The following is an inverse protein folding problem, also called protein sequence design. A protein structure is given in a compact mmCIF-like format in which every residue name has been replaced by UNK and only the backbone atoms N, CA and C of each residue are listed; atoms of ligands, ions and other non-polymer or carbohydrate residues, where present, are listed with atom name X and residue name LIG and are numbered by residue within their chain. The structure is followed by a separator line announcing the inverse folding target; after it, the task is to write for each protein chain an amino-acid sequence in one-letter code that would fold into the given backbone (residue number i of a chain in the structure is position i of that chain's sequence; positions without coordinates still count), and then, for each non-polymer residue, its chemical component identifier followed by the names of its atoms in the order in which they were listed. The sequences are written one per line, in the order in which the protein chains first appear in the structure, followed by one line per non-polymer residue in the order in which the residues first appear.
data_IF_733904805003
#
_entry.id   IF_733904805003
#
_cell.length_a   1.000
_cell.length_b   1.000
_cell.length_c   1.000
_cell.angle_alpha   90.00
_cell.angle_beta   90.00
_cell.angle_gamma   90.00
#
_symmetry.space_group_name_H-M   'P 1'
#
loop_
_entity.id
_entity.type
_entity.pdbx_description
1 polymer ?
#
# COMPACT_ATOMS: atom_id res chain seq x y z
N UNK A 1 -0.74 24.86 18.80
CA UNK A 1 -0.87 23.65 17.77
C UNK A 1 -1.75 22.36 18.24
N UNK A 2 -2.61 21.52 17.16
CA UNK A 2 -3.84 20.95 17.18
C UNK A 2 -2.71 19.65 17.81
N UNK A 3 -3.69 19.01 19.11
CA UNK A 3 -3.16 18.09 19.11
C UNK A 3 -2.82 17.10 18.29
N UNK A 4 -3.46 16.77 16.91
CA UNK A 4 -3.49 15.81 15.84
C UNK A 4 -1.73 16.12 15.11
N UNK A 5 -1.45 18.04 14.89
CA UNK A 5 -0.38 18.16 14.32
C UNK A 5 1.18 17.27 15.35
N UNK A 6 0.68 17.74 17.04
CA UNK A 6 2.14 17.37 17.85
C UNK A 6 2.00 15.74 17.53
N UNK A 7 1.03 15.28 17.59
CA UNK A 7 0.90 13.68 17.17
C UNK A 7 1.82 13.16 16.09
N UNK A 8 1.03 13.47 15.21
CA UNK A 8 1.71 13.46 13.76
C UNK A 8 3.75 13.30 13.53
N UNK A 9 3.86 14.74 14.22
CA UNK A 9 5.20 15.17 15.07
C UNK A 9 5.90 13.87 15.53
N UNK A 10 5.51 13.72 16.67
CA UNK A 10 5.81 12.54 17.19
C UNK A 10 5.84 11.34 16.38
N UNK A 11 4.84 10.85 15.74
CA UNK A 11 5.16 9.68 15.25
C UNK A 11 5.77 9.76 13.82
N UNK A 12 5.98 11.00 13.03
CA UNK A 12 7.50 10.84 12.22
C UNK A 12 8.62 11.00 12.80
N UNK A 13 8.65 11.62 13.51
CA UNK A 13 10.31 11.60 14.24
C UNK A 13 10.45 10.26 15.01
N UNK A 14 9.76 9.63 16.07
CA UNK A 14 9.85 7.91 16.16
C UNK A 14 9.89 7.22 14.64
N UNK A 15 9.07 7.50 13.86
CA UNK A 15 9.52 6.28 12.27
C UNK A 15 11.05 6.72 12.02
N UNK A 16 11.48 8.08 11.98
CA UNK A 16 12.91 7.89 11.59
C UNK A 16 13.96 7.42 12.62
N UNK A 17 13.76 7.30 14.41
CA UNK A 17 14.73 6.88 15.20
C UNK A 17 13.98 5.64 15.18
N UNK A 18 13.12 4.44 14.84
CA UNK A 18 13.02 3.23 15.06
C UNK A 18 13.75 2.39 13.31
N UNK A 19 14.59 1.44 14.28
CA UNK A 19 15.68 1.15 13.45
C UNK A 19 14.50 0.42 11.76
N UNK A 20 13.70 -0.99 13.09
CA UNK A 20 12.44 -1.37 11.85
C UNK A 20 12.02 -0.61 11.14
N UNK A 21 11.21 0.59 11.44
CA UNK A 21 10.50 1.37 10.50
C UNK A 21 11.08 1.50 9.36
N UNK A 22 12.86 2.54 9.84
CA UNK A 22 13.78 3.02 8.46
C UNK A 22 13.85 1.29 7.86
N UNK A 23 14.29 -0.02 8.12
CA UNK A 23 14.57 -0.94 7.24
C UNK A 23 13.36 -0.95 6.63
N UNK A 24 12.32 -1.59 7.34
CA UNK A 24 10.92 -1.37 6.03
C UNK A 24 10.88 0.02 5.18
N UNK A 25 10.38 1.00 5.78
CA UNK A 25 10.39 2.34 4.82
C UNK A 25 11.13 1.74 3.55
N UNK A 26 12.25 2.25 4.07
CA UNK A 26 13.34 2.52 3.14
C UNK A 26 14.39 1.79 2.77
N UNK A 27 15.47 1.09 3.82
CA UNK A 27 16.40 -0.33 3.15
C UNK A 27 15.69 -1.45 1.92
N UNK A 28 14.77 -1.99 2.74
CA UNK A 28 14.42 -2.55 2.46
C UNK A 28 13.52 -2.52 0.61
N UNK A 29 12.58 -1.57 0.00
CA UNK A 29 12.31 -1.21 -1.16
C UNK A 29 13.53 -0.47 -1.63
N UNK A 30 14.40 0.30 -0.89
CA UNK A 30 15.60 0.35 -2.08
C UNK A 30 16.77 -0.08 -2.33
N UNK A 31 16.65 -1.47 -1.42
CA UNK A 31 17.94 -2.38 -1.77
C UNK A 31 17.47 -3.38 -2.67
N UNK A 32 15.35 -3.80 -2.68
CA UNK A 32 15.24 -4.43 -3.83
C UNK A 32 15.07 -4.06 -5.07
N UNK A 33 15.06 -2.52 -5.28
CA UNK A 33 14.80 -1.60 -6.22
C UNK A 33 16.07 -1.80 -7.22
N UNK A 34 17.65 -1.03 -5.93
CA UNK A 34 18.64 -1.57 -6.56
C UNK A 34 19.22 -3.17 -7.17
N UNK A 35 18.35 -4.03 -6.71
CA UNK A 35 18.85 -5.71 -6.74
C UNK A 35 17.80 -6.00 -7.90
N UNK A 36 16.80 -5.26 -8.29
CA UNK A 36 15.73 -5.16 -9.40
C UNK A 36 16.53 -5.13 -10.88
N UNK A 37 17.38 -3.80 -10.50
CA UNK A 37 17.68 -2.95 -11.46
C UNK A 37 18.82 -3.34 -11.96
N UNK A 38 19.78 -4.03 -11.40
CA UNK A 38 21.14 -4.42 -11.80
C UNK A 38 20.55 -6.38 -12.76
N UNK A 39 19.61 -6.80 -11.88
CA UNK A 39 19.78 -8.18 -12.12
C UNK A 39 17.90 -8.51 -13.33
N UNK A 40 17.36 -7.69 -13.11
CA UNK A 40 16.09 -7.68 -14.43
C UNK A 40 16.34 -7.31 -15.86
N UNK A 41 17.14 -6.28 -15.84
CA UNK A 41 17.03 -5.86 -17.30
C UNK A 41 17.92 -7.18 -18.08
N UNK A 42 18.82 -7.92 -17.60
CA UNK A 42 19.64 -9.36 -17.87
C UNK A 42 18.55 -10.48 -18.33
N UNK A 43 17.61 -10.66 -17.51
CA UNK A 43 16.60 -11.22 -17.68
C UNK A 43 15.52 -10.95 -18.95
N UNK A 44 14.80 -9.63 -18.85
CA UNK A 44 13.94 -9.53 -19.46
C UNK A 44 14.53 -7.71 -19.53
N UNK A 45 14.81 -7.12 -20.98
CA UNK A 45 15.06 -6.11 -21.25
C UNK A 45 14.12 -4.96 -21.12
N UNK A 46 12.52 -5.22 -21.49
CA UNK A 46 11.75 -4.56 -21.74
C UNK A 46 11.23 -4.07 -19.99
N UNK A 47 11.67 -4.59 -18.92
CA UNK A 47 11.49 -4.44 -17.70
C UNK A 47 11.72 -2.71 -17.41
N UNK A 48 12.77 -2.60 -17.97
CA UNK A 48 13.46 -0.50 -17.77
C UNK A 48 12.28 0.25 -17.66
N UNK A 49 11.29 -0.11 -19.22
CA UNK A 49 10.13 0.65 -19.68
C UNK A 49 8.96 0.69 -18.26
N UNK A 50 9.23 -0.43 -17.55
CA UNK A 50 7.83 -0.10 -16.36
C UNK A 50 8.37 -0.08 -14.91
N UNK A 51 10.03 0.30 -14.72
CA UNK A 51 10.93 -0.09 -13.58
C UNK A 51 10.98 1.04 -12.89
N UNK A 52 10.44 2.33 -13.18
CA UNK A 52 9.90 3.38 -12.30
C UNK A 52 8.58 2.96 -11.23
N UNK A 53 7.69 2.57 -11.94
CA UNK A 53 6.45 2.22 -11.79
C UNK A 53 5.96 1.15 -10.83
N UNK A 54 6.86 0.16 -11.53
CA UNK A 54 6.62 -1.42 -10.19
C UNK A 54 7.60 -1.57 -8.88
N UNK A 55 8.59 -0.66 -9.19
CA UNK A 55 9.57 -0.26 -8.11
C UNK A 55 9.08 0.50 -6.79
N UNK A 56 8.37 1.81 -7.47
CA UNK A 56 7.49 2.63 -6.44
C UNK A 56 6.43 1.60 -5.87
N UNK A 57 5.38 1.17 -6.71
CA UNK A 57 4.25 0.20 -6.32
C UNK A 57 4.78 -0.70 -5.24
N UNK A 58 6.02 -1.72 -5.81
CA UNK A 58 6.72 -2.52 -4.89
C UNK A 58 7.04 -1.73 -3.17
N UNK A 59 7.34 -0.53 -3.20
CA UNK A 59 7.39 0.03 -2.11
C UNK A 59 6.64 0.66 -1.52
N UNK A 60 5.68 0.60 -2.04
CA UNK A 60 4.11 1.29 -1.45
C UNK A 60 3.85 -0.08 -0.75
N UNK A 61 3.24 -1.23 -1.19
CA UNK A 61 3.04 -2.60 -0.67
C UNK A 61 3.50 -3.09 0.61
N UNK A 62 5.02 -3.25 0.17
CA UNK A 62 6.35 -3.44 1.06
C UNK A 62 6.19 -2.67 2.68
N UNK A 63 6.22 -1.26 2.56
CA UNK A 63 6.01 -0.40 3.55
C UNK A 63 4.80 -0.46 4.31
N UNK A 64 3.82 -0.95 3.65
CA UNK A 64 2.36 -0.45 3.93
C UNK A 64 1.54 -2.25 4.51
N UNK A 65 1.95 -2.61 3.88
CA UNK A 65 1.86 -3.86 4.37
C UNK A 65 1.82 -4.85 5.29
N UNK A 66 3.32 -4.81 5.06
CA UNK A 66 4.57 -5.56 5.95
C UNK A 66 4.68 -4.81 7.34
N UNK A 67 5.02 -2.95 6.97
CA UNK A 67 4.97 -1.89 8.08
C UNK A 67 4.20 -2.09 9.44
N UNK A 68 2.54 -1.58 8.48
CA UNK A 68 1.57 -0.98 9.36
C UNK A 68 0.71 -1.86 10.52
N UNK A 69 0.47 -3.12 10.16
CA UNK A 69 -0.64 -3.89 10.85
C UNK A 69 -0.06 -4.60 12.02
N UNK A 70 0.94 -4.71 11.70
CA UNK A 70 2.07 -5.71 12.99
C UNK A 70 2.29 -4.63 14.42
N UNK A 71 2.63 -2.95 13.93
CA UNK A 71 2.74 -2.52 15.25
C UNK A 71 1.43 -2.01 15.92
N UNK A 72 -0.21 -1.90 14.96
CA UNK A 72 -1.22 -2.05 15.45
C UNK A 72 -1.94 -3.24 16.57
N UNK A 73 -1.41 -4.26 16.33
CA UNK A 73 -1.84 -5.17 16.66
C UNK A 73 -0.65 -5.24 18.44
N UNK A 74 0.08 -5.26 18.12
CA UNK A 74 1.20 -4.84 19.37
C UNK A 74 0.66 -3.86 20.44
N UNK A 75 0.18 -2.75 19.65
CA UNK A 75 -0.07 -1.92 20.51
C UNK A 75 -1.40 -2.34 21.25
N UNK A 76 -2.38 -2.99 20.70
CA UNK A 76 -3.77 -3.30 21.47
C UNK A 76 -3.11 -4.19 22.55
N UNK A 77 -2.65 -5.02 21.94
CA UNK A 77 -2.00 -6.61 23.14
C UNK A 77 -1.41 -5.67 24.60
N UNK A 78 -0.84 -4.68 23.85
CA UNK A 78 0.26 -4.00 25.04
C UNK A 78 -0.47 -3.03 25.90
N UNK A 79 -1.74 -2.83 25.57
CA UNK A 79 -2.65 -2.21 26.18
C UNK A 79 -2.28 -0.45 25.86
N UNK A 80 -1.45 -0.01 24.77
CA UNK A 80 -1.43 1.33 24.41
C UNK A 80 -2.39 2.27 24.16
N UNK A 81 -3.52 1.42 22.99
CA UNK A 81 -5.03 2.03 23.08
C UNK A 81 -5.55 2.61 24.01
N UNK A 82 -5.41 1.49 24.95
CA UNK A 82 -6.24 1.78 26.50
C UNK A 82 -5.77 3.05 26.88
N UNK A 83 -4.58 3.47 27.12
CA UNK A 83 -4.09 4.74 27.32
C UNK A 83 -4.50 5.55 26.97
N UNK A 84 -4.56 5.71 25.54
CA UNK A 84 -4.91 6.61 24.12
C UNK A 84 -6.61 6.92 24.42
N UNK A 85 -7.32 6.18 24.76
CA UNK A 85 -8.80 5.74 25.35
C UNK A 85 -8.76 6.92 26.37
N UNK A 86 -8.06 6.88 27.43
CA UNK A 86 -8.31 7.57 28.69
C UNK A 86 -7.74 9.35 28.59
N UNK A 87 -6.63 9.28 27.61
CA UNK A 87 -6.23 10.95 27.29
C UNK A 87 -7.48 11.04 26.20
N UNK A 88 -8.46 10.51 25.87
CA UNK A 88 -9.03 11.12 24.99
C UNK A 88 -8.89 11.39 23.53
N UNK A 89 -7.69 10.47 23.31
CA UNK A 89 -7.15 10.54 21.34
C UNK A 89 -8.19 9.42 20.75
N UNK A 90 -8.76 10.26 19.67
CA UNK A 90 -10.44 9.44 19.30
C UNK A 90 -9.21 8.42 18.23
N UNK A 91 -10.15 7.34 17.67
CA UNK A 91 -9.41 5.91 17.24
C UNK A 91 -9.16 6.50 15.74
N UNK A 92 -10.11 7.46 14.74
CA UNK A 92 -9.19 7.64 13.95
C UNK A 92 -7.94 8.50 13.41
N UNK A 93 -7.64 8.73 14.74
CA UNK A 93 -6.21 9.45 15.12
C UNK A 93 -5.37 8.38 14.65
N UNK A 94 -5.50 7.52 15.58
CA UNK A 94 -4.66 6.41 16.06
C UNK A 94 -4.83 5.97 14.88
N UNK A 95 -5.47 5.46 14.00
CA UNK A 95 -5.52 4.87 13.04
C UNK A 95 -4.91 5.91 11.71
N UNK A 96 -5.24 7.03 11.24
CA UNK A 96 -4.79 7.72 10.31
C UNK A 96 -3.12 8.15 10.51
N UNK A 97 -2.59 8.43 11.40
CA UNK A 97 -1.88 9.04 11.61
C UNK A 97 -0.23 8.04 11.25
N UNK A 98 -0.41 6.61 12.07
CA UNK A 98 0.78 6.28 11.72
C UNK A 98 0.60 5.66 9.70
N UNK A 99 -0.69 5.97 9.13
CA UNK A 99 -0.78 5.45 7.62
C UNK A 99 -0.12 6.94 6.97
N UNK A 100 -0.30 7.50 7.97
CA UNK A 100 0.19 9.17 6.52
C UNK A 100 1.67 9.43 7.15
N UNK A 101 2.13 8.84 7.88
CA UNK A 101 3.50 8.86 8.61
C UNK A 101 4.18 8.19 7.26
N UNK A 102 3.69 7.26 7.00
CA UNK A 102 4.37 6.00 6.02
C UNK A 102 4.21 6.41 4.95
N UNK A 103 2.93 7.30 4.31
CA UNK A 103 2.40 7.51 3.08
C UNK A 103 3.82 8.71 2.73
N UNK A 104 4.23 9.63 3.73
CA UNK A 104 5.26 10.61 3.62
C UNK A 104 6.50 10.19 3.39
N UNK A 105 7.09 8.55 4.10
CA UNK A 105 8.05 8.35 4.10
C UNK A 105 8.45 7.31 2.87
N UNK A 106 7.22 6.98 2.02
CA UNK A 106 7.19 6.55 0.75
C UNK A 106 7.22 7.07 -0.13
N UNK A 107 6.76 9.01 -0.39
CA UNK A 107 6.49 9.61 -1.02
C UNK A 107 8.14 9.97 -0.84
N UNK A 108 9.20 10.38 -0.47
CA UNK A 108 10.59 9.89 0.00
C UNK A 108 11.29 9.09 -0.82
N UNK A 109 11.00 7.99 -0.95
CA UNK A 109 11.40 6.44 -1.19
C UNK A 109 11.21 6.60 -3.20
N UNK A 110 9.74 7.12 -3.17
CA UNK A 110 9.67 7.10 -4.90
C UNK A 110 9.72 8.41 -5.40
N UNK A 111 10.14 9.30 -4.95
CA UNK A 111 11.64 10.68 -5.48
C UNK A 111 12.97 9.78 -5.74
N UNK A 112 13.60 9.32 -4.60
CA UNK A 112 14.66 8.39 -5.16
C UNK A 112 14.95 7.69 -6.14
N UNK A 113 13.58 6.65 -5.93
CA UNK A 113 13.40 5.68 -7.09
C UNK A 113 13.57 7.09 -8.09
N UNK A 114 13.01 7.38 -8.41
CA UNK A 114 12.67 8.38 -9.86
C UNK A 114 13.63 9.45 -10.01
N UNK A 115 14.20 9.74 -9.60
CA UNK A 115 15.28 10.62 -9.49
C UNK A 115 16.87 9.89 -9.82
N UNK A 116 16.92 8.44 -9.47
CA UNK A 116 17.99 7.31 -9.53
C UNK A 116 18.00 6.50 -10.85
N UNK A 117 16.70 6.06 -10.99
CA UNK A 117 16.54 4.94 -11.70
C UNK A 117 17.39 5.54 -13.35
N UNK A 118 16.92 6.82 -13.74
CA UNK A 118 17.28 7.44 -15.04
C UNK A 118 18.46 7.23 -14.97
N UNK A 119 19.59 7.63 -14.01
CA UNK A 119 21.08 7.96 -14.17
C UNK A 119 21.68 6.94 -13.96
N UNK A 120 20.62 5.71 -12.54
CA UNK A 120 21.87 4.53 -13.00
C UNK A 120 21.71 3.20 -14.12
N UNK A 121 19.95 3.09 -14.76
CA UNK A 121 20.02 2.05 -15.08
C UNK A 121 19.26 2.65 -16.97
N UNK A 122 19.04 3.42 -16.83
CA UNK A 122 18.64 4.07 -18.09
C UNK A 122 17.11 4.05 -18.20
N UNK A 123 16.56 4.11 -17.62
CA UNK A 123 14.79 3.77 -17.09
C UNK A 123 14.24 5.29 -17.40
N UNK A 124 13.19 5.11 -18.15
CA UNK A 124 12.24 6.11 -18.79
C UNK A 124 11.52 6.73 -17.40
N UNK A 125 11.73 8.62 -17.52
CA UNK A 125 10.75 9.21 -16.48
C UNK A 125 9.45 9.47 -17.03
N UNK A 126 8.92 9.20 -15.87
CA UNK A 126 7.46 9.73 -16.05
C UNK A 126 7.16 10.76 -16.92
N UNK A 127 5.91 10.87 -17.93
CA UNK A 127 6.09 11.66 -18.84
C UNK A 127 4.59 12.94 -18.41
N UNK A 128 4.03 12.42 -17.18
CA UNK A 128 2.91 13.08 -16.75
C UNK A 128 2.84 12.94 -15.71
N UNK A 129 3.73 14.07 -14.86
CA UNK A 129 4.32 14.20 -13.47
C UNK A 129 3.27 13.91 -12.70
N UNK A 130 1.91 14.75 -12.79
CA UNK A 130 0.81 15.40 -12.06
C UNK A 130 0.19 14.04 -12.17
N UNK A 131 -0.20 13.46 -13.13
CA UNK A 131 -0.62 11.71 -12.77
C UNK A 131 -0.03 10.89 -12.42
N UNK A 132 0.95 11.02 -12.16
CA UNK A 132 2.23 10.03 -11.61
C UNK A 132 2.19 10.34 -10.15
N UNK A 133 1.94 11.55 -9.82
CA UNK A 133 1.34 11.66 -8.28
C UNK A 133 0.46 11.50 -8.25
N UNK A 134 -0.63 11.12 -8.68
CA UNK A 134 -2.25 11.29 -8.41
C UNK A 134 -2.16 9.87 -8.11
N UNK A 135 -1.77 8.73 -9.20
CA UNK A 135 -1.34 7.67 -9.04
C UNK A 135 -0.77 6.58 -7.74
N UNK A 136 0.22 7.59 -7.24
CA UNK A 136 0.55 7.32 -6.24
C UNK A 136 0.23 7.48 -4.65
N UNK A 137 -0.19 8.48 -5.23
CA UNK A 137 -1.47 8.89 -4.05
C UNK A 137 -2.82 8.00 -3.86
N UNK A 138 -3.32 7.87 -4.51
CA UNK A 138 -4.33 6.35 -4.58
C UNK A 138 -3.82 5.59 -4.52
N UNK A 139 -2.45 4.95 -4.45
CA UNK A 139 -2.26 3.39 -4.41
C UNK A 139 -2.06 3.52 -3.12
N UNK A 140 -1.36 4.32 -2.45
CA UNK A 140 -0.72 4.75 -0.88
C UNK A 140 -1.77 4.57 -0.50
N UNK A 141 -3.47 5.76 -0.48
CA UNK A 141 -4.00 5.73 0.34
C UNK A 141 -5.10 4.27 0.17
N UNK A 142 -5.22 3.69 -0.96
CA UNK A 142 -5.66 2.00 -0.97
C UNK A 142 -4.57 1.06 -0.09
N UNK A 143 -3.07 1.07 -0.01
CA UNK A 143 -2.65 0.35 0.21
C UNK A 143 -2.56 0.25 2.18
N UNK A 144 -2.58 1.51 2.55
CA UNK A 144 -2.33 2.24 3.89
C UNK A 144 -3.73 1.96 4.47
N UNK A 145 -4.74 2.14 3.97
CA UNK A 145 -6.34 1.44 4.15
C UNK A 145 -6.62 0.43 4.10
N UNK A 146 -5.76 -0.85 3.55
CA UNK A 146 -6.08 -1.88 3.77
C UNK A 146 -5.07 -2.49 4.76
N UNK A 147 -3.83 -2.04 4.77
CA UNK A 147 -2.95 -2.02 6.18
C UNK A 147 -3.41 -2.47 7.35
N UNK A 148 -3.93 -0.63 7.57
CA UNK A 148 -4.40 -0.34 8.74
C UNK A 148 -6.02 -1.65 8.94
N UNK A 149 -6.89 -2.20 8.11
CA UNK A 149 -7.42 -3.04 8.23
C UNK A 149 -7.30 -3.83 8.68
N UNK A 150 -6.58 -4.47 8.13
CA UNK A 150 -5.71 -6.00 8.91
C UNK A 150 -5.45 -5.54 10.16
N UNK A 151 -4.51 -4.51 10.59
CA UNK A 151 -3.93 -4.86 11.80
C UNK A 151 -5.11 -4.65 12.80
N UNK A 152 -6.31 -4.37 12.52
CA UNK A 152 -7.43 -3.92 13.14
C UNK A 152 -8.52 -5.37 13.10
N UNK A 153 -8.74 -6.08 11.93
CA UNK A 153 -9.34 -7.23 12.30
C UNK A 153 -8.50 -8.31 12.65
N UNK A 154 -6.95 -8.49 12.70
CA UNK A 154 -6.58 -9.41 13.05
C UNK A 154 -6.18 -9.50 14.34
N UNK A 155 -6.30 -10.98 15.20
CA UNK A 155 -6.08 -11.52 16.44
C UNK A 155 -4.97 -11.46 17.05
N UNK A 156 -3.90 -11.35 15.70
CA UNK A 156 -2.22 -11.56 16.48
C UNK A 156 -1.28 -11.09 15.55
N UNK A 157 -0.04 -10.83 15.90
CA UNK A 157 0.59 -10.76 14.57
C UNK A 157 0.67 -12.12 13.51
N UNK A 158 0.64 -13.34 14.16
CA UNK A 158 0.58 -14.06 13.23
C UNK A 158 -0.19 -14.06 11.96
N UNK A 159 -1.69 -13.59 12.58
CA UNK A 159 -2.95 -13.52 11.83
C UNK A 159 -2.54 -11.61 10.66
N UNK A 160 -1.76 -11.29 11.46
CA UNK A 160 -1.48 -9.72 10.58
C UNK A 160 -0.12 -10.22 8.81
N UNK A 161 0.47 -11.08 9.66
CA UNK A 161 1.85 -11.59 8.43
C UNK A 161 0.74 -12.35 7.01
N UNK A 162 0.01 -13.10 7.86
CA UNK A 162 -0.93 -14.21 6.71
C UNK A 162 -1.91 -13.22 5.62
N UNK A 163 -2.66 -12.26 6.27
CA UNK A 163 -3.31 -11.27 5.68
C UNK A 163 -2.78 -10.19 4.53
N UNK A 164 -1.79 -9.86 5.60
CA UNK A 164 -0.75 -9.24 4.78
C UNK A 164 -0.21 -9.86 3.57
N UNK A 165 0.44 -11.31 3.51
CA UNK A 165 1.12 -11.76 2.65
C UNK A 165 0.06 -11.96 1.49
N UNK A 166 -1.07 -12.75 2.00
CA UNK A 166 -2.12 -13.27 1.14
C UNK A 166 -2.24 -12.01 0.00
N UNK A 167 -2.45 -10.52 0.07
CA UNK A 167 -2.01 -9.68 -0.76
C UNK A 167 -0.67 -9.40 -1.04
N UNK A 168 0.08 -8.99 -0.41
CA UNK A 168 1.86 -8.93 -1.04
C UNK A 168 2.41 -9.87 -2.08
N UNK A 169 2.27 -11.29 -1.78
CA UNK A 169 2.60 -12.12 -2.32
C UNK A 169 1.94 -12.42 -4.02
N UNK A 170 0.53 -12.23 -4.22
CA UNK A 170 0.20 -12.42 -5.57
C UNK A 170 0.25 -10.89 -6.09
N UNK A 171 0.09 -9.80 -5.69
CA UNK A 171 0.46 -8.61 -5.91
C UNK A 171 2.20 -8.46 -6.75
N UNK A 172 2.80 -8.82 -6.00
CA UNK A 172 4.55 -9.59 -6.54
C UNK A 172 4.57 -10.29 -7.58
N UNK A 173 3.73 -10.97 -8.29
CA UNK A 173 3.87 -12.15 -8.84
C UNK A 173 2.91 -11.42 -9.90
N UNK A 174 1.67 -11.26 -10.08
CA UNK A 174 0.27 -11.10 -11.08
C UNK A 174 -0.28 -10.03 -11.12
N UNK A 175 0.83 -8.91 -10.33
CA UNK A 175 0.26 -7.33 -10.38
C UNK A 175 0.91 -6.45 -11.05
N UNK A 176 1.84 -7.27 -12.26
CA UNK A 176 2.41 -6.36 -13.41
C UNK A 176 3.74 -5.66 -12.71
N UNK A 177 4.40 -6.21 -11.56
CA UNK A 177 6.02 -5.64 -11.11
C UNK A 177 6.92 -6.91 -11.78
N UNK A 178 6.64 -7.96 -11.96
CA UNK A 178 7.46 -8.85 -12.50
C UNK A 178 7.01 -9.24 -13.92
N UNK A 179 5.58 -10.18 -13.86
CA UNK A 179 5.03 -9.84 -15.03
C UNK A 179 4.10 -9.17 -15.56
N UNK A 180 4.21 -8.62 -16.58
CA UNK A 180 3.30 -7.90 -17.17
C UNK A 180 2.00 -8.68 -17.42
N UNK A 181 0.85 -7.52 -17.26
CA UNK A 181 -0.32 -8.39 -17.33
C UNK A 181 -0.45 -8.87 -18.87
N UNK A 182 0.00 -8.27 -19.62
CA UNK A 182 -0.25 -8.76 -21.15
C UNK A 182 -0.08 -10.11 -21.22
N UNK A 183 0.84 -10.92 -20.52
CA UNK A 183 1.85 -12.25 -20.54
C UNK A 183 0.48 -13.23 -19.39
N UNK A 184 -0.28 -12.31 -18.79
CA UNK A 184 -0.79 -13.37 -17.83
C UNK A 184 -2.30 -14.29 -18.50
N UNK A 185 -2.44 -15.33 -18.61
CA UNK A 185 -3.47 -15.74 -18.74
C UNK A 185 -4.84 -15.40 -18.30
N UNK A 186 -6.27 -15.24 -19.36
CA UNK A 186 -6.93 -14.63 -19.27
C UNK A 186 -7.73 -14.89 -17.58
N UNK A 187 -7.91 -15.91 -17.64
CA UNK A 187 -8.44 -15.89 -16.20
C UNK A 187 -7.83 -15.53 -15.02
N UNK A 188 -6.62 -15.42 -15.12
CA UNK A 188 -5.60 -15.09 -14.00
C UNK A 188 -5.46 -13.59 -13.93
N UNK A 189 -5.41 -12.78 -15.68
CA UNK A 189 -5.75 -11.86 -15.62
C UNK A 189 -6.82 -10.72 -14.93
N UNK A 190 -7.87 -11.22 -14.60
CA UNK A 190 -9.00 -11.07 -14.50
C UNK A 190 -9.29 -11.19 -12.90
N UNK A 191 -8.25 -12.02 -12.38
CA UNK A 191 -7.97 -11.83 -10.89
C UNK A 191 -7.70 -11.36 -10.24
N UNK A 192 -6.42 -10.89 -11.14
CA UNK A 192 -5.42 -9.96 -10.47
C UNK A 192 -5.66 -8.82 -10.34
N UNK A 193 -6.83 -8.63 -11.23
CA UNK A 193 -7.42 -7.22 -10.90
C UNK A 193 -8.28 -7.18 -9.51
N UNK A 194 -8.17 -7.24 -8.83
CA UNK A 194 -8.32 -7.47 -7.17
C UNK A 194 -7.55 -7.14 -6.99
N UNK A 195 -6.12 -7.25 -7.07
CA UNK A 195 -4.94 -6.78 -6.43
C UNK A 195 -4.46 -4.99 -6.36
N UNK A 196 -4.49 -4.32 -5.68
CA UNK A 196 -4.26 -2.88 -5.67
C UNK A 196 -3.37 -2.41 -6.81
N UNK A 197 -1.99 -3.52 -6.40
CA UNK A 197 -0.69 -3.35 -7.48
C UNK A 197 -1.54 -3.24 -8.85
N UNK A 198 -2.04 -4.10 -9.44
CA UNK A 198 -2.56 -4.63 -10.62
C UNK A 198 -2.98 -2.84 -11.14
N UNK A 199 -4.20 -3.01 -10.56
CA UNK A 199 -4.86 -1.38 -10.76
C UNK A 199 -4.00 0.04 -11.00
N UNK A 200 -2.98 -0.16 -9.77
CA UNK A 200 -2.03 0.87 -9.95
C UNK A 200 -0.66 1.18 -11.02
N UNK A 201 -0.25 -0.19 -11.32
CA UNK A 201 0.59 -0.40 -12.76
C UNK A 201 -0.09 0.13 -13.98
N UNK A 202 -1.14 -0.19 -14.17
CA UNK A 202 -2.30 -0.59 -15.27
C UNK A 202 -2.67 1.45 -15.31
N UNK A 203 -2.84 1.94 -13.93
CA UNK A 203 -2.69 3.71 -14.16
C UNK A 203 -1.57 4.34 -14.24
N UNK A 204 -0.49 3.62 -13.52
CA UNK A 204 0.90 4.20 -13.81
C UNK A 204 1.07 4.58 -15.92
N UNK A 205 1.07 3.13 -15.73
CA UNK A 205 1.62 2.82 -17.73
C UNK A 205 0.38 3.72 -18.23
N UNK A 206 -0.67 3.83 -18.17
CA UNK A 206 -1.54 4.80 -19.21
C UNK A 206 -1.65 6.42 -18.95
N UNK A 207 -1.40 6.51 -17.52
CA UNK A 207 -1.52 8.60 -17.43
C UNK A 207 -0.02 8.74 -17.66
N UNK A 208 0.84 8.30 -16.42
CA UNK A 208 1.81 8.46 -15.74
C UNK A 208 3.32 8.36 -17.05
N UNK A 209 2.91 7.39 -17.67
CA UNK A 209 4.22 6.91 -18.87
C UNK A 209 4.19 6.85 -20.51
N UNK A 210 2.64 7.19 -20.38
CA UNK A 210 2.47 7.63 -21.93
C UNK A 210 2.35 5.94 -22.56
N UNK A 211 2.30 5.28 -21.72
CA UNK A 211 2.20 3.40 -22.51
C UNK A 211 0.61 3.01 -22.40
N UNK A 212 0.34 1.71 -23.38
CA UNK A 212 -1.07 1.15 -23.81
C UNK A 212 -0.96 0.85 -21.97
N UNK A 213 -2.41 0.99 -21.64
CA UNK A 213 -3.53 0.35 -20.85
C UNK A 213 -3.93 -0.69 -20.64
N UNK A 214 -3.92 -1.69 -19.77
CA UNK A 214 -4.61 -3.33 -20.18
C UNK A 214 -5.79 -3.02 -20.28
N UNK A 215 -6.92 -1.65 -19.48
CA UNK A 215 -7.76 -1.61 -19.15
C UNK A 215 -7.96 -0.01 -18.38
N UNK A 216 -9.11 0.29 -18.46
CA UNK A 216 -9.52 1.95 -18.50
C UNK A 216 -8.32 2.69 -17.07
N UNK A 217 -7.58 3.51 -16.98
CA UNK A 217 -6.65 3.60 -16.35
C UNK A 217 -7.44 4.52 -15.04
N UNK A 218 -8.18 5.88 -15.62
CA UNK A 218 -8.79 6.45 -15.04
C UNK A 218 -10.03 5.26 -13.77
N UNK A 219 -10.12 4.63 -14.27
CA UNK A 219 -11.19 3.62 -13.80
C UNK A 219 -10.65 3.29 -12.28
N UNK A 220 -8.97 2.71 -12.71
CA UNK A 220 -8.40 2.25 -11.38
C UNK A 220 -7.89 2.93 -10.45
N UNK A 221 -7.65 4.10 -10.82
CA UNK A 221 -7.18 5.30 -9.89
C UNK A 221 -8.94 5.59 -8.90
N UNK A 222 -10.17 5.12 -9.60
CA UNK A 222 -11.23 5.76 -8.73
C UNK A 222 -11.34 3.93 -7.98
N UNK A 223 -11.03 3.06 -8.30
CA UNK A 223 -10.98 1.92 -7.31
C UNK A 223 -10.19 1.89 -6.38
N UNK A 224 -8.76 2.35 -7.00
CA UNK A 224 -7.85 2.70 -5.33
C UNK A 224 -8.57 3.57 -4.82
N UNK A 225 -9.04 4.53 -4.94
CA UNK A 225 -9.43 5.98 -3.81
C UNK A 225 -10.60 5.38 -2.88
N UNK A 226 -11.59 4.12 -3.40
CA UNK A 226 -12.73 4.04 -3.01
C UNK A 226 -12.62 3.24 -2.56
N UNK A 227 -11.54 1.99 -2.44
CA UNK A 227 -11.30 0.53 -2.00
C UNK A 227 -10.29 1.46 -0.50
N UNK A 228 -9.11 2.32 -0.90
CA UNK A 228 -8.91 2.58 0.24
C UNK A 228 -10.07 3.14 1.09
N UNK A 229 -10.21 4.01 0.69
CA UNK A 229 -11.65 4.94 1.71
C UNK A 229 -12.67 3.90 2.54
N UNK A 230 -13.04 2.93 1.75
CA UNK A 230 -13.61 1.74 2.27
C UNK A 230 -13.14 1.03 3.08
N UNK A 231 -11.94 0.78 2.88
CA UNK A 231 -10.79 0.16 4.35
C UNK A 231 -10.59 0.69 5.68
N UNK A 232 -10.41 1.95 5.07
CA UNK A 232 -10.30 3.09 6.77
C UNK A 232 -11.50 3.08 7.18
N UNK A 233 -12.58 2.97 6.61
CA UNK A 233 -14.07 3.53 6.96
C UNK A 233 -14.56 2.14 7.87
N UNK A 234 -14.17 0.85 7.46
CA UNK A 234 -13.97 -0.24 8.16
C UNK A 234 -13.59 -0.32 9.46
N UNK A 235 -12.05 0.00 9.05
CA UNK A 235 -10.91 -0.08 10.14
C UNK A 235 -11.83 0.57 11.26
N UNK A 236 -12.01 1.81 10.87
CA UNK A 236 -12.83 2.70 11.85
C UNK A 236 -13.87 1.87 12.89
N UNK A 237 -14.80 1.36 11.77
CA UNK A 237 -15.94 0.72 12.41
C UNK A 237 -15.62 0.07 13.27
N UNK A 238 -14.81 -1.29 13.09
CA UNK A 238 -14.08 -2.66 13.24
C UNK A 238 -13.17 -2.39 14.37
N UNK A 239 -12.81 -1.09 14.85
CA UNK A 239 -11.77 -0.85 15.92
C UNK A 239 -11.66 -1.15 17.27
N UNK A 240 -11.25 -2.02 17.94
CA UNK A 240 -11.25 -2.42 19.36
C UNK A 240 -9.60 -2.00 19.89
N UNK A 241 -10.51 -1.05 21.33
CA UNK A 241 -9.47 -0.28 22.37
C UNK A 241 -8.84 -1.70 22.81
N UNK A 242 -9.51 -2.54 23.25
CA UNK A 242 -8.31 -3.70 23.79
C UNK A 242 -8.76 -4.91 23.48
N UNK A 243 -7.60 -5.90 23.41
CA UNK A 243 -7.14 -7.67 22.78
C UNK A 243 -8.68 -8.37 23.30
N UNK A 244 -8.78 -8.12 24.75
CA UNK A 244 -9.47 -8.65 26.11
C UNK A 244 -10.86 -8.50 25.58
N UNK A 245 -11.49 -7.15 24.72
CA UNK A 245 -13.19 -7.26 24.95
C UNK A 245 -13.90 -8.14 23.87
N UNK A 246 -14.50 -9.08 24.28
CA UNK A 246 -15.26 -9.69 23.50
C UNK A 246 -16.44 -9.71 22.94
N UNK A 247 -17.08 -8.33 23.16
CA UNK A 247 -17.92 -7.05 22.80
C UNK A 247 -17.24 -6.91 21.11
N UNK A 248 -17.38 -7.40 20.16
CA UNK A 248 -17.10 -6.98 19.09
C UNK A 248 -18.47 -6.29 17.87
N UNK A 249 -18.23 -4.78 17.46
CA UNK A 249 -18.92 -4.06 16.44
C UNK A 249 -19.62 -4.80 15.31
N UNK A 250 -18.76 -5.83 14.62
CA UNK A 250 -18.80 -6.42 13.11
C UNK A 250 -17.55 -7.77 13.43
N UNK A 251 -18.07 -8.83 12.40
CA UNK A 251 -17.55 -10.00 12.25
C UNK A 251 -16.26 -9.07 11.61
N UNK A 252 -14.85 -9.70 11.84
CA UNK A 252 -13.80 -9.74 10.74
C UNK A 252 -14.14 -9.80 9.34
N UNK A 253 -14.79 -10.76 9.04
CA UNK A 253 -14.91 -10.78 7.79
C UNK A 253 -15.57 -9.63 6.83
N UNK A 254 -15.97 -8.65 7.59
CA UNK A 254 -16.69 -7.39 6.78
C UNK A 254 -15.81 -6.70 5.84
N UNK A 255 -14.09 -6.79 6.58
CA UNK A 255 -13.23 -6.59 6.09
C UNK A 255 -13.06 -6.59 4.52
N UNK A 256 -13.50 -7.92 4.12
CA UNK A 256 -14.04 -8.26 3.26
C UNK A 256 -14.29 -7.08 1.73
N UNK A 257 -15.26 -6.34 2.31
CA UNK A 257 -15.71 -5.19 1.58
C UNK A 257 -15.01 -4.39 0.94
N UNK A 258 -13.91 -4.27 1.58
CA UNK A 258 -12.92 -3.27 1.22
C UNK A 258 -12.55 -3.97 -0.46
N UNK A 259 -12.51 -5.15 -0.82
CA UNK A 259 -12.50 -5.97 -2.32
C UNK A 259 -13.49 -5.85 -3.31
N UNK A 260 -14.76 -5.20 -3.11
CA UNK A 260 -15.53 -4.89 -3.57
C UNK A 260 -15.47 -4.04 -4.86
N UNK A 261 -14.93 -2.91 -4.42
CA UNK A 261 -15.59 -1.86 -5.43
C UNK A 261 -13.96 -2.99 -6.61
N UNK A 262 -12.93 -3.25 -6.71
CA UNK A 262 -11.95 -4.19 -7.65
C UNK A 262 -13.40 -5.23 -8.24
N UNK A 263 -13.50 -5.84 -7.27
CA UNK A 263 -14.88 -7.17 -8.00
C UNK A 263 -15.30 -5.94 -9.11
N UNK A 264 -16.38 -4.90 -8.61
CA UNK A 264 -17.09 -4.32 -9.66
C UNK A 264 -15.94 -4.18 -10.79
N UNK A 265 -15.17 -3.71 -10.68
CA UNK A 265 -14.05 -3.13 -11.58
C UNK A 265 -13.96 -4.16 -12.25
N UNK A 266 -13.93 -5.46 -12.56
CA UNK A 266 -13.54 -6.71 -13.23
C UNK A 266 -14.91 -6.60 -14.49
N UNK A 267 -15.75 -5.80 -13.79
CA UNK A 267 -17.21 -5.58 -14.91
C UNK A 267 -17.19 -4.58 -15.37
N UNK A 268 -16.59 -3.54 -14.92
CA UNK A 268 -17.00 -2.40 -15.22
C UNK A 268 -16.10 -1.81 -16.42
N UNK A 269 -14.85 -2.50 -16.05
CA UNK A 269 -13.46 -1.79 -16.58
C UNK A 269 -13.12 -2.34 -18.31
N UNK A 270 -13.58 -3.90 -17.93
CA UNK A 270 -13.24 -5.10 -19.34
C UNK A 270 -13.89 -4.30 -20.71
#
# INVERSE_FOLDING_TARGET
MSAFVNHFAFEFRTGVRNKTLLLMNYLFPLGFYLMMGFVMPAINPLFLDSMIPAMVVFAVLAATLLGIPDPLVNARETGIFRSYKINGVPASSILSIPALTTMLHLAIVAVIITATAPLLFDAPVPENWATYALVFVAMAVACAGLSVLIGVISSSTRMTVLWSQLIFIPSMLLGGLMIPYSMLPEAVGKISQLLPATQAMNAFRGLAMGQEADFAPWGSIVLLLLSGVLAFGLAIYLFSWDSRNTTRRGHPLLGLLALVPYAAGIFLLA
#
